data_IF_089224826069
#
_entry.id   IF_089224826069
#
_cell.length_a   1.000
_cell.length_b   1.000
_cell.length_c   1.000
_cell.angle_alpha   90.00
_cell.angle_beta   90.00
_cell.angle_gamma   90.00
#
_symmetry.space_group_name_H-M   'P 1'
#
loop_
_entity.id
_entity.type
_entity.pdbx_description
1 polymer ?
#
# COMPACT_ATOMS: atom_id res chain seq x y z
N UNK A 1 -13.67 8.92 3.51
CA UNK A 1 -12.76 8.77 2.33
C UNK A 1 -11.50 9.26 2.80
N UNK A 2 -10.15 8.08 2.54
CA UNK A 2 -9.27 8.08 3.19
C UNK A 2 -8.30 7.83 2.03
N UNK A 3 -7.32 8.78 1.78
CA UNK A 3 -6.58 8.48 0.67
C UNK A 3 -5.40 7.29 0.92
N UNK A 4 -4.69 6.97 0.13
CA UNK A 4 -3.48 5.85 0.25
C UNK A 4 -2.75 6.50 -0.97
N UNK A 5 -1.41 6.49 -0.68
CA UNK A 5 -0.09 6.56 -1.50
C UNK A 5 -0.23 5.31 -1.65
N UNK A 6 0.21 4.88 -3.03
CA UNK A 6 0.26 3.83 -3.89
C UNK A 6 1.58 3.73 -4.93
N UNK A 7 2.10 2.82 -4.86
CA UNK A 7 3.19 2.66 -6.26
C UNK A 7 4.67 3.87 -6.09
N UNK A 8 4.50 4.05 -4.68
CA UNK A 8 5.80 4.68 -3.89
C UNK A 8 6.94 4.09 -4.52
N UNK A 9 7.78 4.72 -4.77
CA UNK A 9 9.07 4.61 -5.11
C UNK A 9 9.96 5.07 -3.92
N UNK A 10 10.87 4.43 -2.84
CA UNK A 10 11.23 4.91 -2.04
C UNK A 10 12.96 5.64 -2.50
N UNK A 11 13.03 5.49 -4.26
CA UNK A 11 14.43 6.29 -4.28
C UNK A 11 14.17 7.39 -4.33
N UNK A 12 12.92 8.18 -4.59
CA UNK A 12 12.16 9.46 -4.48
C UNK A 12 12.46 10.36 -3.79
N UNK A 13 12.44 11.51 -4.00
CA UNK A 13 12.65 12.43 -3.13
C UNK A 13 11.25 13.07 -1.83
N UNK A 14 11.48 12.97 -0.55
CA UNK A 14 10.39 12.93 0.52
C UNK A 14 9.98 14.45 0.06
N UNK A 15 10.82 15.46 -0.32
CA UNK A 15 9.75 16.65 -0.15
C UNK A 15 8.74 17.37 -1.40
N UNK A 16 8.66 15.92 -2.39
CA UNK A 16 7.37 16.49 -3.15
C UNK A 16 6.39 15.57 -2.52
N UNK A 17 6.42 14.20 -1.60
CA UNK A 17 5.25 13.74 -0.73
C UNK A 17 4.98 14.90 0.40
N UNK A 18 5.90 15.61 0.85
CA UNK A 18 5.16 16.84 2.17
C UNK A 18 4.80 17.94 1.55
N UNK A 19 5.19 18.53 -0.17
CA UNK A 19 4.30 19.41 -0.81
C UNK A 19 2.72 18.83 -1.10
N UNK A 20 2.44 17.01 -1.27
CA UNK A 20 1.29 17.00 -1.77
C UNK A 20 0.45 16.80 -0.69
N UNK A 21 1.12 16.07 1.07
CA UNK A 21 0.32 16.15 2.34
C UNK A 21 -0.19 17.51 2.48
N UNK A 22 0.75 18.49 2.10
CA UNK A 22 0.10 19.75 2.72
C UNK A 22 -1.17 20.33 1.48
N UNK A 23 -1.11 19.95 0.81
CA UNK A 23 -2.59 20.24 -0.15
C UNK A 23 -3.24 19.20 0.16
N UNK A 24 -3.28 17.94 0.55
CA UNK A 24 -4.12 17.17 0.73
C UNK A 24 -4.60 17.58 2.26
N UNK A 25 -4.15 17.78 3.15
CA UNK A 25 -4.26 18.47 4.19
C UNK A 25 -5.58 19.77 4.15
N UNK A 26 -4.73 20.53 3.38
CA UNK A 26 -5.53 21.91 3.22
C UNK A 26 -7.08 21.57 2.60
N UNK A 27 -6.68 21.31 1.69
CA UNK A 27 -8.43 19.82 0.86
C UNK A 27 -9.12 19.68 1.85
N UNK A 28 -8.79 19.08 3.20
CA UNK A 28 -9.23 18.30 3.98
C UNK A 28 -9.58 16.76 4.39
N UNK A 29 -8.99 16.31 3.39
CA UNK A 29 -9.08 14.99 2.88
C UNK A 29 -7.57 13.97 3.67
N UNK A 30 -8.52 13.06 4.43
CA UNK A 30 -7.45 12.09 5.77
C UNK A 30 -7.08 11.41 4.56
N UNK A 31 -5.95 11.22 5.34
CA UNK A 31 -4.73 10.48 4.08
C UNK A 31 -3.81 9.10 5.34
N UNK A 32 -3.89 7.94 4.86
CA UNK A 32 -3.08 7.27 5.61
C UNK A 32 -1.35 7.33 5.81
N UNK A 33 -1.08 6.94 6.88
CA UNK A 33 0.73 7.27 7.35
C UNK A 33 1.06 6.12 6.15
N UNK A 34 0.51 4.69 6.19
CA UNK A 34 1.41 3.89 5.92
C UNK A 34 1.19 3.90 3.88
N UNK A 35 1.67 3.99 3.63
CA UNK A 35 2.42 3.76 2.02
C UNK A 35 2.07 2.10 1.35
N UNK A 36 1.85 2.07 -0.21
CA UNK A 36 2.08 1.05 -0.50
C UNK A 36 3.41 1.05 -1.60
N UNK A 37 4.34 0.80 -1.78
CA UNK A 37 5.47 0.71 -2.25
C UNK A 37 5.56 0.04 -3.96
N UNK A 38 5.64 0.82 -5.40
CA UNK A 38 5.78 0.26 -6.10
C UNK A 38 6.94 -1.38 -6.41
N UNK A 39 6.14 -2.26 -5.76
CA UNK A 39 6.79 -3.71 -5.84
C UNK A 39 5.94 -4.67 -6.90
N UNK A 40 7.38 -4.80 -7.89
CA UNK A 40 6.83 -5.86 -9.15
C UNK A 40 6.21 -6.97 -8.49
N UNK A 41 5.81 -7.40 -7.21
CA UNK A 41 5.39 -8.75 -6.43
C UNK A 41 3.92 -8.86 -7.21
N UNK A 42 3.21 -7.27 -6.87
CA UNK A 42 1.68 -7.45 -7.14
C UNK A 42 1.46 -7.57 -8.50
N UNK A 43 2.64 -7.22 -9.62
CA UNK A 43 2.43 -7.72 -10.92
C UNK A 43 2.62 -9.30 -11.11
N UNK A 44 3.18 -9.76 -10.16
CA UNK A 44 3.42 -10.94 -10.54
C UNK A 44 2.08 -12.42 -10.18
N UNK A 45 1.26 -11.61 -9.61
CA UNK A 45 -0.54 -12.05 -9.07
C UNK A 45 -0.79 -12.49 -10.69
N UNK A 46 -0.97 -11.58 -11.18
CA UNK A 46 -1.61 -11.66 -12.74
C UNK A 46 -1.13 -12.46 -14.07
N UNK A 47 -0.07 -13.31 -12.86
CA UNK A 47 0.41 -14.64 -14.72
C UNK A 47 -0.11 -15.64 -14.53
N UNK A 48 -0.47 -16.56 -15.24
CA UNK A 48 -1.64 -17.65 -15.67
C UNK A 48 -0.77 -18.71 -14.61
N UNK A 49 0.81 -18.83 -14.01
CA UNK A 49 2.02 -19.96 -13.79
C UNK A 49 1.03 -20.42 -12.13
N UNK A 50 0.79 -21.32 -11.89
CA UNK A 50 0.74 -21.59 -10.40
C UNK A 50 1.82 -20.90 -9.22
N UNK A 51 2.36 -19.37 -9.07
CA UNK A 51 2.70 -19.26 -8.18
C UNK A 51 2.15 -18.24 -7.15
N UNK A 52 2.72 -18.13 -5.97
CA UNK A 52 2.41 -17.71 -4.44
C UNK A 52 1.57 -16.60 -5.18
N UNK A 53 0.10 -16.45 -4.35
CA UNK A 53 -1.09 -15.82 -5.19
C UNK A 53 -0.82 -14.71 -3.46
N UNK A 54 -1.35 -13.55 -3.53
CA UNK A 54 -1.26 -12.27 -3.17
C UNK A 54 -2.68 -11.89 -2.12
N UNK A 55 -4.19 -11.78 -3.33
CA UNK A 55 -5.11 -12.27 -3.49
C UNK A 55 -5.69 -13.11 -3.72
N UNK A 56 -6.00 -13.70 -2.35
CA UNK A 56 -6.56 -15.15 -2.45
C UNK A 56 -8.00 -14.96 -1.84
N UNK A 57 -9.48 -15.12 -1.97
CA UNK A 57 -10.15 -15.28 -0.91
C UNK A 57 -10.31 -16.77 -0.41
N UNK A 58 -9.72 -18.06 -0.84
CA UNK A 58 -9.35 -19.11 -0.50
C UNK A 58 -8.37 -19.56 0.21
N UNK A 59 -7.16 -19.00 0.07
CA UNK A 59 -5.70 -18.95 0.55
C UNK A 59 -5.28 -17.48 1.09
N UNK A 60 -4.97 -17.73 2.65
CA UNK A 60 -4.04 -16.33 3.02
C UNK A 60 -2.93 -15.94 1.81
N UNK A 61 -2.77 -14.71 2.29
CA UNK A 61 -1.71 -14.16 1.34
C UNK A 61 -0.26 -14.59 1.97
N UNK A 62 0.85 -15.10 0.51
CA UNK A 62 2.12 -15.58 1.41
C UNK A 62 2.82 -14.57 2.24
N UNK A 63 3.68 -15.00 3.00
CA UNK A 63 3.96 -14.56 3.76
C UNK A 63 5.30 -13.45 3.24
N UNK A 64 6.00 -14.19 2.29
CA UNK A 64 7.03 -14.18 2.05
C UNK A 64 7.12 -13.15 0.92
N UNK A 65 5.76 -13.32 0.18
CA UNK A 65 4.76 -11.50 -0.80
C UNK A 65 4.72 -10.40 -0.01
N UNK A 66 3.90 -10.74 1.10
CA UNK A 66 3.32 -10.02 1.99
C UNK A 66 4.76 -9.03 2.97
N UNK A 67 5.74 -9.45 3.28
CA UNK A 67 7.04 -9.28 3.70
C UNK A 67 7.85 -8.00 2.99
N UNK A 68 7.21 -6.60 3.43
CA UNK A 68 8.02 -5.18 2.64
C UNK A 68 7.01 -4.95 1.28
N UNK A 69 6.01 -5.48 1.90
CA UNK A 69 4.90 -4.60 0.70
C UNK A 69 3.82 -3.44 1.75
N UNK A 70 4.34 -3.16 2.59
CA UNK A 70 3.34 -2.58 3.86
C UNK A 70 2.13 -2.72 4.10
N UNK A 71 1.53 -4.04 3.35
CA UNK A 71 0.29 -4.58 3.40
C UNK A 71 0.20 -4.85 4.74
N UNK A 72 0.54 -5.96 5.26
CA UNK A 72 0.58 -5.84 6.70
C UNK A 72 -0.15 -4.79 7.81
N UNK A 73 0.69 -3.81 7.48
CA UNK A 73 0.93 -2.29 8.25
C UNK A 73 -0.59 -1.67 8.07
N UNK A 74 -1.01 -1.66 6.28
CA UNK A 74 -1.97 -0.86 5.72
C UNK A 74 -2.78 -1.38 6.44
N UNK A 75 -3.93 -2.78 6.46
CA UNK A 75 -4.49 -3.54 7.31
C UNK A 75 -4.76 -2.64 8.37
N UNK A 76 -3.97 -3.37 9.28
CA UNK A 76 -3.63 -2.88 11.03
C UNK A 76 -4.32 -1.36 11.12
N UNK A 77 -3.54 -0.25 10.64
CA UNK A 77 -4.31 1.03 10.29
C UNK A 77 -5.84 1.21 10.22
N UNK A 78 -5.79 0.44 8.90
CA UNK A 78 -7.25 0.53 8.78
C UNK A 78 -7.87 0.15 9.46
N UNK A 79 -8.24 -1.20 9.62
CA UNK A 79 -9.01 -1.14 11.56
C UNK A 79 -8.91 -0.96 12.82
N UNK A 80 -7.86 0.36 12.62
CA UNK A 80 -7.52 1.26 13.68
C UNK A 80 -8.53 2.81 13.83
N UNK A 81 -8.07 2.69 12.43
CA UNK A 81 -9.28 4.67 11.85
C UNK A 81 -10.06 3.86 11.17
N UNK A 82 -11.21 2.95 10.99
CA UNK A 82 -11.93 2.59 10.20
C UNK A 82 -13.04 1.26 11.42
N UNK A 83 -12.34 1.69 12.66
CA UNK A 83 -13.28 1.40 13.60
C UNK A 83 -14.42 2.15 14.16
#
# INVERSE_FOLDING_TARGET
MYLLWNLVDGREKTELYEVYEDVIDKLGFPLFKTFLPDSKRFRKEQSVSHKALFRSTLFPADKVLVKGSNLDILIDEMLDTLK
#
